data_IF_979988927599
#
_entry.id   IF_979988927599
#
_cell.length_a   1.000
_cell.length_b   1.000
_cell.length_c   1.000
_cell.angle_alpha   90.00
_cell.angle_beta   90.00
_cell.angle_gamma   90.00
#
_symmetry.space_group_name_H-M   'P 1'
#
loop_
_entity.id
_entity.type
_entity.pdbx_description
1 polymer ?
#
# COMPACT_ATOMS: atom_id res chain seq x y z
N UNK A 1 13.30 30.45 12.20
CA UNK A 1 13.01 29.07 12.07
C UNK A 1 11.90 28.08 12.51
N UNK A 2 10.78 29.34 13.10
CA UNK A 2 9.62 28.90 13.38
C UNK A 2 8.80 27.73 11.51
N UNK A 3 8.96 29.58 10.98
CA UNK A 3 8.60 28.79 9.54
C UNK A 3 8.47 27.37 8.98
N UNK A 4 10.07 27.17 8.95
CA UNK A 4 10.54 26.02 8.51
C UNK A 4 9.84 24.76 8.94
N UNK A 5 9.17 24.42 10.46
CA UNK A 5 9.29 23.73 11.39
C UNK A 5 7.88 23.90 10.84
N UNK A 6 6.83 24.90 10.70
CA UNK A 6 5.15 24.67 10.32
C UNK A 6 4.81 24.24 9.14
N UNK A 7 5.86 24.40 8.45
CA UNK A 7 5.70 23.94 6.98
C UNK A 7 6.16 22.17 6.70
N UNK A 8 7.20 21.73 7.67
CA UNK A 8 7.26 20.18 7.15
C UNK A 8 5.71 19.78 8.29
N UNK A 9 5.17 20.56 9.29
CA UNK A 9 4.01 19.92 9.90
C UNK A 9 2.52 20.25 9.29
N UNK A 10 2.54 21.01 8.34
CA UNK A 10 1.71 21.23 7.31
C UNK A 10 1.56 20.08 6.40
N UNK A 11 2.93 20.05 5.56
CA UNK A 11 3.23 18.66 4.55
C UNK A 11 2.67 17.37 4.98
N UNK A 12 2.80 17.35 5.95
CA UNK A 12 2.65 16.10 6.93
C UNK A 12 0.90 15.58 7.38
N UNK A 13 0.60 16.76 7.74
CA UNK A 13 -0.87 17.25 7.82
C UNK A 13 -1.51 16.63 6.80
N UNK A 14 -1.10 17.29 5.38
CA UNK A 14 -1.69 17.47 4.18
C UNK A 14 -1.35 15.91 3.47
N UNK A 15 -0.17 15.32 4.00
CA UNK A 15 -0.06 13.85 3.20
C UNK A 15 -1.13 12.98 4.29
N UNK A 16 -1.73 12.54 5.66
CA UNK A 16 -2.30 12.01 6.39
C UNK A 16 -3.62 12.35 5.11
N UNK A 17 -4.28 13.72 5.35
CA UNK A 17 -5.63 13.74 4.14
C UNK A 17 -5.43 13.29 2.93
N UNK A 18 -4.66 13.57 2.25
CA UNK A 18 -4.80 13.05 1.06
C UNK A 18 -4.53 11.51 1.02
N UNK A 19 -3.85 10.88 1.52
CA UNK A 19 -2.90 9.48 1.49
C UNK A 19 -3.83 8.59 2.84
N UNK A 20 -4.12 8.92 3.59
CA UNK A 20 -4.67 8.22 4.44
C UNK A 20 -6.30 8.66 4.86
N UNK A 21 -6.66 9.62 4.88
CA UNK A 21 -8.25 10.14 4.72
C UNK A 21 -9.18 9.97 3.87
N UNK A 22 -8.45 9.87 2.60
CA UNK A 22 -8.92 10.11 1.21
C UNK A 22 -9.41 8.54 0.54
N UNK A 23 -8.29 8.13 0.68
CA UNK A 23 -8.38 6.14 0.30
C UNK A 23 -9.15 6.10 1.41
N UNK A 24 -9.33 6.13 3.08
CA UNK A 24 -10.08 5.26 4.07
C UNK A 24 -11.84 5.99 3.60
N UNK A 25 -11.91 6.96 3.26
CA UNK A 25 -13.50 7.53 3.11
C UNK A 25 -13.88 7.00 1.15
N UNK A 26 -13.37 5.89 1.04
CA UNK A 26 -13.14 5.14 -0.43
C UNK A 26 -13.80 4.07 -0.24
N UNK A 27 -12.89 3.79 0.81
CA UNK A 27 -12.99 1.94 1.72
C UNK A 27 -14.71 2.15 2.38
N UNK A 28 -14.55 3.26 3.31
CA UNK A 28 -16.09 3.31 4.00
C UNK A 28 -17.56 3.31 2.58
N UNK A 29 -17.30 3.92 1.96
CA UNK A 29 -18.30 3.68 0.59
C UNK A 29 -18.18 2.79 0.24
N UNK A 30 -17.16 2.10 -0.09
CA UNK A 30 -17.32 0.32 -0.64
C UNK A 30 -17.69 -0.54 0.40
N UNK A 31 -17.11 -0.28 1.83
CA UNK A 31 -18.06 -1.22 2.88
C UNK A 31 -19.60 -0.94 3.28
N UNK A 32 -19.90 0.11 2.43
CA UNK A 32 -21.53 -0.14 2.36
C UNK A 32 -22.45 -0.28 1.30
N UNK A 33 -21.38 -0.88 -0.17
CA UNK A 33 -21.69 -1.66 -1.01
C UNK A 33 -21.73 -3.28 -1.39
N UNK A 34 -20.17 -3.86 -0.74
CA UNK A 34 -20.41 -4.94 -0.47
C UNK A 34 -21.16 -5.85 0.36
N UNK A 35 -21.06 -6.91 -0.27
CA UNK A 35 -21.77 -8.24 0.39
C UNK A 35 -21.28 -8.34 1.87
N UNK A 36 -22.32 -8.86 2.40
CA UNK A 36 -21.95 -9.54 4.34
C UNK A 36 -22.60 -10.54 3.99
N UNK A 37 -21.30 -11.30 4.73
CA UNK A 37 -21.84 -12.71 4.84
C UNK A 37 -23.11 -12.83 6.31
N UNK A 38 -23.91 -13.56 6.16
CA UNK A 38 -24.81 -13.38 7.29
C UNK A 38 -24.65 -13.64 8.69
N UNK A 39 -23.08 -14.30 9.11
CA UNK A 39 -23.06 -13.64 10.44
C UNK A 39 -22.39 -12.47 10.89
N UNK A 40 -22.29 -11.25 9.59
CA UNK A 40 -21.39 -10.64 10.35
C UNK A 40 -22.74 -8.99 9.78
N UNK A 41 -23.87 -9.85 9.03
CA UNK A 41 -25.16 -8.77 8.82
C UNK A 41 -24.95 -7.72 10.18
N UNK A 42 -25.32 -8.17 11.37
CA UNK A 42 -25.40 -7.48 12.79
C UNK A 42 -24.42 -6.21 12.75
N UNK A 43 -23.19 -6.11 12.17
CA UNK A 43 -22.34 -5.35 12.46
C UNK A 43 -21.97 -4.78 10.78
N UNK A 44 -23.17 -4.62 10.48
CA UNK A 44 -23.14 -4.14 8.70
C UNK A 44 -23.03 -2.58 8.94
N UNK A 45 -23.77 -1.77 10.03
CA UNK A 45 -24.10 -0.29 10.53
C UNK A 45 -22.66 -0.03 10.76
N UNK A 46 -21.56 -0.42 11.52
CA UNK A 46 -20.46 -0.36 11.92
C UNK A 46 -19.71 -0.85 11.57
N UNK A 47 -19.01 -1.85 10.13
CA UNK A 47 -18.23 -1.91 9.35
C UNK A 47 -17.58 -0.94 8.74
N UNK A 48 -18.66 0.11 8.24
CA UNK A 48 -17.93 1.19 7.55
C UNK A 48 -17.03 1.97 8.15
N UNK A 49 -17.05 1.64 9.39
CA UNK A 49 -16.23 3.08 10.23
C UNK A 49 -14.61 2.40 10.53
N UNK A 50 -14.42 1.38 10.53
CA UNK A 50 -13.61 0.28 10.74
C UNK A 50 -12.54 1.10 9.14
N UNK A 51 -13.01 1.74 8.46
CA UNK A 51 -12.01 2.16 7.22
C UNK A 51 -11.09 3.34 7.67
N UNK A 52 -11.45 3.53 8.81
CA UNK A 52 -10.65 5.13 9.16
C UNK A 52 -9.34 4.57 10.25
N UNK A 53 -9.38 3.03 10.13
CA UNK A 53 -8.57 2.67 11.21
C UNK A 53 -6.84 2.50 10.33
N UNK A 54 -7.23 2.87 8.95
CA UNK A 54 -6.15 3.06 7.80
C UNK A 54 -5.70 4.52 7.89
N UNK A 55 -6.26 5.32 8.20
CA UNK A 55 -6.02 6.78 8.02
C UNK A 55 -5.32 7.05 9.58
N UNK A 56 -5.74 5.94 10.97
CA UNK A 56 -4.53 6.17 11.62
C UNK A 56 -3.21 5.51 11.58
N UNK A 57 -3.38 4.24 10.90
CA UNK A 57 -2.03 3.86 10.01
C UNK A 57 -1.51 4.47 9.79
N UNK A 58 -1.64 5.39 8.58
CA UNK A 58 -1.25 6.14 7.30
C UNK A 58 -0.58 7.07 8.40
N UNK A 59 -1.23 8.15 9.63
CA UNK A 59 -0.80 9.35 10.37
C UNK A 59 0.69 8.70 11.43
N UNK A 60 0.56 7.39 11.65
CA UNK A 60 1.76 6.65 12.65
C UNK A 60 2.61 6.11 11.79
N UNK A 61 2.41 5.72 10.68
CA UNK A 61 3.56 5.48 9.50
C UNK A 61 4.15 7.01 9.33
N UNK A 62 3.70 8.08 8.92
CA UNK A 62 4.12 9.09 8.61
C UNK A 62 4.91 9.91 10.11
N UNK A 63 4.16 9.61 11.55
CA UNK A 63 5.09 9.85 12.51
C UNK A 63 6.40 9.17 12.09
N UNK A 64 6.34 7.88 12.17
CA UNK A 64 7.42 6.90 12.15
C UNK A 64 8.71 7.30 11.44
N UNK A 65 8.23 7.60 9.93
CA UNK A 65 9.10 7.81 9.24
C UNK A 65 9.93 9.45 9.27
N UNK A 66 8.96 10.36 10.17
CA UNK A 66 9.55 11.82 11.13
C UNK A 66 10.95 11.42 11.64
N UNK A 67 10.38 10.60 12.35
CA UNK A 67 11.76 10.11 13.51
C UNK A 67 13.00 9.38 13.40
N UNK A 68 12.45 8.39 12.16
CA UNK A 68 13.57 7.31 12.09
C UNK A 68 14.49 7.92 11.20
N UNK A 69 16.31 8.09 11.31
CA UNK A 69 17.11 8.38 10.80
C UNK A 69 17.95 7.58 10.03
N UNK A 70 17.16 5.98 9.70
CA UNK A 70 17.80 4.82 9.43
C UNK A 70 17.37 5.14 7.60
N UNK A 71 16.43 6.07 7.67
CA UNK A 71 15.84 6.06 6.09
C UNK A 71 16.34 6.79 4.88
N UNK A 72 17.59 6.86 5.48
CA UNK A 72 18.64 7.92 4.11
C UNK A 72 18.31 6.81 2.95
N UNK A 73 19.04 5.40 2.82
CA UNK A 73 19.40 5.07 1.96
C UNK A 73 18.26 3.66 0.92
N UNK A 74 17.14 3.35 2.08
CA UNK A 74 15.84 2.51 1.77
C UNK A 74 14.46 2.52 3.09
N UNK A 75 13.82 2.77 1.79
CA UNK A 75 12.19 2.85 2.64
C UNK A 75 11.89 1.58 2.97
N UNK A 76 11.67 1.72 4.39
CA UNK A 76 11.04 0.89 5.53
C UNK A 76 9.33 0.99 5.58
N UNK A 77 8.95 -0.14 5.38
CA UNK A 77 7.31 0.08 5.15
C UNK A 77 6.68 0.26 3.84
N UNK A 78 5.75 -0.16 3.84
CA UNK A 78 4.85 0.37 2.89
C UNK A 78 4.91 2.01 2.65
N UNK A 79 4.82 2.91 1.45
CA UNK A 79 5.04 4.27 1.61
C UNK A 79 3.24 4.87 1.75
N UNK A 80 2.80 5.83 2.15
CA UNK A 80 1.41 6.16 2.37
C UNK A 80 1.12 6.81 0.81
N UNK A 81 1.88 7.45 0.10
CA UNK A 81 1.50 7.50 -1.07
C UNK A 81 0.88 6.01 -2.27
N UNK A 82 1.58 4.79 -2.28
CA UNK A 82 1.66 4.08 -2.41
C UNK A 82 0.69 3.01 -2.32
N UNK A 83 -0.31 3.27 -0.94
CA UNK A 83 -1.20 2.44 -0.54
C UNK A 83 -2.37 3.30 -1.10
N UNK A 84 -2.28 4.49 -1.03
CA UNK A 84 -3.55 5.55 -1.17
C UNK A 84 -4.06 5.17 -2.89
N UNK A 85 -2.49 5.26 -3.65
CA UNK A 85 -2.86 4.68 -5.18
C UNK A 85 -3.37 3.27 -4.98
N UNK A 86 -3.08 2.20 -4.59
CA UNK A 86 -3.26 1.21 -4.82
C UNK A 86 -4.52 0.87 -4.43
N UNK A 87 -5.42 1.87 -3.31
CA UNK A 87 -6.74 1.42 -3.50
C UNK A 87 -7.80 1.84 -3.95
N UNK A 88 -7.39 3.62 -4.59
CA UNK A 88 -7.93 4.00 -5.38
C UNK A 88 -8.19 3.27 -6.79
N UNK A 89 -7.07 3.22 -6.79
CA UNK A 89 -6.85 1.96 -8.51
C UNK A 89 -7.72 0.74 -8.19
N UNK A 90 -7.61 0.03 -7.09
CA UNK A 90 -8.41 -0.91 -6.92
C UNK A 90 -10.00 -1.01 -7.29
N UNK A 91 -10.67 0.00 -5.90
CA UNK A 91 -11.80 0.47 -5.99
C UNK A 91 -12.41 0.80 -7.41
N UNK A 92 -11.54 1.68 -7.89
CA UNK A 92 -12.28 2.43 -9.13
C UNK A 92 -12.13 1.45 -10.70
N UNK A 93 -11.02 0.51 -10.83
CA UNK A 93 -11.27 -0.37 -11.53
C UNK A 93 -12.11 -2.01 -11.34
N UNK A 94 -11.99 -2.04 -10.12
CA UNK A 94 -12.45 -3.43 -9.83
C UNK A 94 -14.02 -3.49 -9.00
N UNK A 95 -14.19 -1.93 -8.98
CA UNK A 95 -15.70 -1.86 -8.93
C UNK A 95 -16.97 -3.04 -8.74
N UNK A 96 -17.08 -3.34 -9.47
CA UNK A 96 -18.32 -5.04 -10.18
C UNK A 96 -18.08 -5.81 -9.81
N UNK A 97 -16.66 -5.88 -9.50
CA UNK A 97 -15.89 -7.15 -8.82
C UNK A 97 -16.30 -6.98 -7.29
N UNK A 98 -15.83 -5.79 -6.80
CA UNK A 98 -15.57 -5.87 -5.00
C UNK A 98 -17.29 -5.87 -4.96
N UNK A 99 -17.84 -5.27 -5.41
CA UNK A 99 -19.85 -5.56 -5.08
C UNK A 99 -20.35 -6.39 -5.41
N UNK A 100 -19.60 -7.37 -5.97
CA UNK A 100 -20.01 -9.11 -6.74
C UNK A 100 -20.56 -9.72 -5.62
N UNK A 101 -21.54 -11.10 -5.96
CA UNK A 101 -21.34 -11.68 -4.75
C UNK A 101 -19.90 -13.01 -4.42
N UNK A 102 -19.14 -13.08 -5.15
CA UNK A 102 -17.90 -13.88 -5.00
C UNK A 102 -16.76 -13.08 -3.96
N UNK A 103 -17.34 -11.35 -3.61
CA UNK A 103 -16.62 -10.71 -2.66
C UNK A 103 -17.50 -10.08 -1.54
N UNK A 104 -16.72 -10.15 -0.82
CA UNK A 104 -17.70 -9.99 0.69
C UNK A 104 -16.54 -8.91 1.76
N UNK A 105 -17.21 -8.30 2.65
CA UNK A 105 -17.40 -7.66 3.90
C UNK A 105 -15.93 -8.01 5.04
N UNK A 106 -16.01 -9.35 5.01
CA UNK A 106 -14.68 -9.92 5.56
C UNK A 106 -13.32 -10.38 4.75
N UNK A 107 -13.72 -10.13 3.38
CA UNK A 107 -11.98 -10.38 2.58
C UNK A 107 -11.79 -9.03 2.75
N UNK A 108 -12.57 -7.90 2.20
CA UNK A 108 -12.27 -6.29 2.23
C UNK A 108 -11.33 -5.82 3.74
N UNK A 109 -11.92 -6.18 4.44
CA UNK A 109 -11.99 -6.02 6.01
C UNK A 109 -10.24 -6.59 6.16
N UNK A 110 -10.17 -7.84 6.04
CA UNK A 110 -8.99 -8.57 6.78
C UNK A 110 -7.69 -8.19 4.95
N UNK A 111 -8.10 -7.37 4.41
CA UNK A 111 -7.63 -7.31 3.15
C UNK A 111 -7.01 -5.95 3.76
N UNK A 112 -7.71 -5.09 3.84
CA UNK A 112 -7.99 -3.43 4.38
C UNK A 112 -6.55 -3.98 6.12
N UNK A 113 -7.03 -4.65 6.76
CA UNK A 113 -6.36 -5.13 7.96
C UNK A 113 -4.20 -5.51 7.39
N UNK A 114 -4.22 -6.38 6.32
CA UNK A 114 -2.97 -6.35 5.54
C UNK A 114 -2.30 -5.14 5.24
N UNK A 115 -3.00 -4.07 4.79
CA UNK A 115 -2.16 -3.00 4.38
C UNK A 115 -2.05 -2.26 5.53
N UNK A 116 -3.00 -2.24 6.48
CA UNK A 116 -2.28 -1.32 7.56
C UNK A 116 -1.27 -2.18 8.56
N UNK A 117 -0.79 -3.42 8.16
CA UNK A 117 -0.11 -3.55 9.10
C UNK A 117 1.26 -3.66 8.03
N UNK A 118 1.18 -3.55 6.49
CA UNK A 118 1.97 -3.45 5.71
C UNK A 118 2.69 -1.83 5.85
N UNK A 119 2.24 -0.71 6.55
CA UNK A 119 2.26 0.25 6.28
C UNK A 119 3.15 0.59 7.68
N UNK A 120 3.23 -0.17 8.14
CA UNK A 120 3.79 0.02 10.09
C UNK A 120 4.74 -1.01 9.49
N UNK A 121 4.76 -2.25 9.18
CA UNK A 121 5.92 -3.37 9.15
C UNK A 121 7.25 -2.55 8.57
N UNK A 122 8.20 -3.28 9.14
CA UNK A 122 9.47 -2.61 8.89
C UNK A 122 10.49 -3.36 8.15
N UNK A 123 9.43 -3.73 6.84
CA UNK A 123 9.91 -4.58 5.34
C UNK A 123 10.89 -3.90 4.51
N UNK A 124 12.19 -4.18 4.76
CA UNK A 124 12.92 -3.32 3.82
C UNK A 124 12.38 -3.35 2.25
N UNK A 125 11.38 -2.30 1.52
CA UNK A 125 11.48 -2.16 0.39
C UNK A 125 12.71 -1.98 -0.22
N UNK A 126 13.20 -2.35 -1.54
CA UNK A 126 13.77 -2.04 -1.99
C UNK A 126 13.89 -0.49 -2.96
N UNK A 127 14.93 -0.32 -3.24
CA UNK A 127 15.32 1.31 -3.87
C UNK A 127 15.12 0.71 -5.22
N UNK A 128 14.23 1.54 -6.27
CA UNK A 128 13.95 1.56 -7.56
C UNK A 128 15.47 2.39 -8.78
N UNK A 129 16.25 2.68 -7.40
CA UNK A 129 17.27 3.92 -7.62
C UNK A 129 18.98 3.06 -8.42
N UNK A 130 18.66 3.10 -9.73
CA UNK A 130 19.63 2.41 -10.46
C UNK A 130 21.14 2.59 -10.24
N UNK A 131 21.89 2.34 -9.36
CA UNK A 131 23.73 2.81 -9.15
C UNK A 131 24.35 2.57 -10.58
N UNK A 132 24.13 1.10 -11.06
CA UNK A 132 24.73 0.91 -12.71
C UNK A 132 23.63 -0.02 -13.23
N UNK A 133 23.82 -0.17 -14.66
CA UNK A 133 22.75 -0.37 -15.58
C UNK A 133 23.39 -2.14 -15.53
N UNK A 134 24.23 -2.73 -15.02
CA UNK A 134 24.44 -4.10 -14.78
C UNK A 134 23.39 -5.20 -14.38
N UNK A 135 23.13 -5.88 -15.45
CA UNK A 135 21.87 -7.29 -14.52
C UNK A 135 22.21 -7.95 -13.37
N UNK A 136 23.39 -8.38 -13.30
CA UNK A 136 23.73 -9.02 -12.21
C UNK A 136 23.05 -8.43 -11.30
N UNK A 137 23.46 -7.24 -10.76
CA UNK A 137 23.05 -6.06 -9.66
C UNK A 137 22.02 -5.62 -9.96
N UNK A 138 21.41 -5.46 -10.52
CA UNK A 138 19.56 -5.04 -10.62
C UNK A 138 18.57 -6.21 -11.13
N UNK A 139 19.09 -7.63 -11.02
CA UNK A 139 17.40 -8.54 -10.94
C UNK A 139 16.27 -8.57 -10.95
N UNK A 140 16.32 -8.07 -9.43
CA UNK A 140 14.72 -8.10 -9.00
C UNK A 140 14.03 -6.79 -9.21
N UNK A 141 14.52 -5.44 -10.10
CA UNK A 141 14.26 -3.89 -10.74
C UNK A 141 13.94 -4.71 -12.00
N UNK A 142 14.85 -5.14 -12.41
CA UNK A 142 14.63 -5.65 -13.94
C UNK A 142 13.68 -6.61 -13.84
N UNK A 143 13.43 -7.42 -13.24
CA UNK A 143 12.31 -8.43 -12.54
C UNK A 143 10.71 -7.71 -12.53
N UNK A 144 11.38 -6.98 -11.65
CA UNK A 144 9.89 -5.40 -11.34
C UNK A 144 9.45 -4.92 -12.60
N UNK A 145 10.10 -4.48 -13.29
CA UNK A 145 9.94 -3.76 -14.73
C UNK A 145 9.30 -4.87 -15.73
N UNK A 146 9.36 -5.99 -15.91
CA UNK A 146 9.15 -6.75 -16.60
C UNK A 146 7.50 -7.22 -16.36
N UNK A 147 7.56 -7.03 -15.02
CA UNK A 147 6.03 -7.51 -13.88
C UNK A 147 5.38 -6.54 -14.63
N UNK A 148 5.33 -5.45 -14.44
CA UNK A 148 4.70 -4.06 -15.00
C UNK A 148 4.01 -3.85 -16.07
N UNK A 149 4.94 -4.61 -16.92
CA UNK A 149 4.18 -4.95 -18.35
C UNK A 149 2.76 -5.45 -18.55
N UNK A 150 2.76 -6.90 -17.71
CA UNK A 150 1.28 -7.04 -18.07
C UNK A 150 0.30 -6.77 -17.04
N UNK A 151 1.16 -5.45 -16.05
CA UNK A 151 -0.32 -4.44 -15.50
C UNK A 151 -0.48 -3.86 -16.15
N UNK A 152 -0.59 -2.88 -17.26
CA UNK A 152 -0.96 -2.32 -18.00
C UNK A 152 -1.98 -2.46 -18.58
N UNK A 153 -2.50 -4.32 -18.53
CA UNK A 153 -3.76 -4.67 -19.27
C UNK A 153 -4.97 -4.53 -18.53
N UNK A 154 -4.50 -4.30 -16.76
CA UNK A 154 -5.02 -4.44 -15.85
C UNK A 154 -6.07 -3.00 -16.38
N UNK A 155 -5.80 -2.09 -17.12
CA UNK A 155 -6.57 -0.45 -17.25
C UNK A 155 -6.46 0.52 -15.99
N UNK A 156 -7.66 0.67 -15.59
CA UNK A 156 -7.93 1.80 -14.11
C UNK A 156 -7.06 1.04 -13.02
N UNK A 157 -7.12 -0.72 -13.15
CA UNK A 157 -6.01 -1.46 -11.57
C UNK A 157 -5.06 -1.43 -12.10
N UNK A 158 -4.39 -0.76 -12.63
CA UNK A 158 -2.70 -0.98 -12.83
C UNK A 158 -2.15 -0.36 -11.91
N UNK A 159 -2.06 0.39 -11.34
CA UNK A 159 -1.31 0.54 -10.45
C UNK A 159 -1.56 -0.25 -8.94
N UNK A 160 -3.04 -0.69 -8.90
CA UNK A 160 -3.10 -1.74 -7.34
C UNK A 160 -2.13 -3.03 -8.15
N UNK A 161 -2.24 -3.69 -9.23
CA UNK A 161 -1.19 -4.65 -9.69
C UNK A 161 0.22 -4.72 -9.43
N UNK A 162 0.68 -3.06 -10.10
CA UNK A 162 2.44 -2.78 -9.84
C UNK A 162 2.56 -2.56 -8.35
N UNK A 163 1.70 -1.74 -7.92
CA UNK A 163 2.02 -1.92 -6.02
C UNK A 163 1.93 -3.48 -5.42
N UNK A 164 0.74 -4.42 -5.65
CA UNK A 164 0.95 -5.38 -5.03
C UNK A 164 2.36 -6.46 -5.66
N UNK A 165 2.32 -6.63 -7.04
CA UNK A 165 3.81 -7.02 -7.56
C UNK A 165 5.14 -6.19 -7.07
N UNK A 166 5.39 -5.07 -6.80
CA UNK A 166 6.36 -4.36 -6.14
C UNK A 166 6.35 -5.17 -4.13
N UNK A 167 5.41 -5.46 -3.58
CA UNK A 167 5.26 -5.46 -2.35
C UNK A 167 5.87 -7.07 -2.49
N UNK A 168 5.44 -8.07 -3.51
CA UNK A 168 5.59 -9.39 -3.26
C UNK A 168 7.18 -9.09 -3.69
N UNK A 169 7.57 -8.33 -4.55
CA UNK A 169 9.23 -8.53 -4.90
C UNK A 169 9.81 -8.34 -4.09
N UNK A 170 9.71 -7.32 -3.04
CA UNK A 170 10.37 -6.76 -1.96
C UNK A 170 10.51 -7.81 -0.93
N UNK A 171 9.48 -8.90 -0.37
CA UNK A 171 9.86 -9.71 0.26
C UNK A 171 10.32 -10.94 -0.01
N UNK A 172 10.40 -11.38 -1.51
CA UNK A 172 10.94 -11.94 -2.15
C UNK A 172 12.54 -12.11 -2.25
N UNK A 173 12.69 -10.55 -2.60
CA UNK A 173 14.24 -10.05 -2.90
C UNK A 173 15.23 -10.32 -2.26
N UNK A 174 15.52 -10.90 -0.50
CA UNK A 174 16.31 -11.76 0.36
C UNK A 174 16.86 -12.95 -0.83
N UNK A 175 15.58 -13.81 -0.59
CA UNK A 175 15.65 -15.43 -1.04
C UNK A 175 16.30 -14.91 -2.37
N UNK A 176 16.15 -14.12 -3.22
CA UNK A 176 16.39 -14.12 -4.92
C UNK A 176 18.21 -13.16 -4.82
N UNK A 177 18.65 -12.76 -3.33
CA UNK A 177 20.25 -12.30 -3.15
C UNK A 177 20.61 -13.28 -2.55
N UNK A 178 19.93 -14.27 -1.59
CA UNK A 178 20.96 -15.38 -0.87
C UNK A 178 21.25 -16.37 -1.56
N UNK A 179 20.89 -16.79 -2.74
CA UNK A 179 21.55 -17.81 -3.59
C UNK A 179 23.18 -16.68 -4.29
N UNK A 180 24.01 -15.89 -3.76
CA UNK A 180 24.93 -15.25 -3.89
C UNK A 180 26.07 -15.92 -3.00
N UNK A 181 26.01 -16.39 -1.55
CA UNK A 181 26.69 -17.03 -1.04
C UNK A 181 27.25 -17.97 -0.91
N UNK A 182 26.93 -19.13 -2.19
CA UNK A 182 27.59 -19.92 -2.11
C UNK A 182 28.16 -20.35 -3.83
N UNK A 183 28.87 -19.15 -4.51
CA UNK A 183 29.68 -19.17 -5.39
C UNK A 183 31.01 -18.04 -5.32
#
# INVERSE_FOLDING_TARGET
MSNILDRWELDSLADVVTFGVAPSAMLFSLFQEVQYPQFMEPLRGFMPYTAFIMAAFSALRLAKFNIDTRQTTSFIGLPTPANALFWGSLIVGQHAFLVSGKFNAMFLFLFMMLFCFLLVAELPLFALKFKNLSWKDNKVKYLFLLGCLPCFLLEESCFAGIILWYVILSIVSPLINSGRADD
#
